data_IF_463354927577
#
_entry.id   IF_463354927577
#
_cell.length_a   1.000
_cell.length_b   1.000
_cell.length_c   1.000
_cell.angle_alpha   90.00
_cell.angle_beta   90.00
_cell.angle_gamma   90.00
#
_symmetry.space_group_name_H-M   'P 1'
#
loop_
_entity.id
_entity.type
_entity.pdbx_description
1 polymer ?
#
# COMPACT_ATOMS: atom_id res chain seq x y z
N UNK A 1 -31.69 -20.36 33.54
CA UNK A 1 -32.02 -20.16 32.22
C UNK A 1 -30.27 -20.01 32.07
N UNK A 2 -29.55 -21.20 31.41
CA UNK A 2 -28.11 -21.50 30.62
C UNK A 2 -28.25 -19.86 29.41
N UNK A 3 -27.77 -18.83 29.82
CA UNK A 3 -27.76 -18.06 28.49
C UNK A 3 -26.78 -19.04 27.32
N UNK A 4 -27.13 -19.51 26.54
CA UNK A 4 -25.95 -20.16 25.09
C UNK A 4 -25.22 -19.34 24.69
N UNK A 5 -23.85 -19.07 25.01
CA UNK A 5 -23.10 -18.38 24.45
C UNK A 5 -22.85 -17.99 22.76
N UNK A 6 -23.11 -17.42 22.13
CA UNK A 6 -22.69 -17.38 21.16
C UNK A 6 -21.54 -17.61 20.70
N UNK A 7 -20.91 -17.79 19.51
CA UNK A 7 -19.28 -17.55 19.37
C UNK A 7 -18.83 -16.44 19.32
N UNK A 8 -17.69 -16.37 19.70
CA UNK A 8 -16.99 -14.99 20.16
C UNK A 8 -16.71 -14.01 18.99
N UNK A 9 -16.59 -12.94 19.13
CA UNK A 9 -16.45 -12.04 17.68
C UNK A 9 -15.16 -12.13 17.31
N UNK A 10 -14.01 -12.85 17.87
CA UNK A 10 -12.64 -12.90 16.94
C UNK A 10 -12.76 -14.75 16.45
N UNK A 11 -13.93 -15.45 17.35
CA UNK A 11 -13.75 -16.64 16.39
C UNK A 11 -14.51 -16.60 14.55
N UNK A 12 -15.45 -15.47 15.17
CA UNK A 12 -16.35 -15.21 13.75
C UNK A 12 -15.12 -14.64 12.95
N UNK A 13 -14.48 -13.92 13.21
CA UNK A 13 -13.09 -13.12 12.51
C UNK A 13 -12.29 -14.01 11.47
N UNK A 14 -11.78 -15.12 12.57
CA UNK A 14 -11.02 -15.96 12.36
C UNK A 14 -11.86 -16.85 11.07
N UNK A 15 -13.16 -17.48 11.38
CA UNK A 15 -13.34 -17.71 10.51
C UNK A 15 -14.05 -17.35 8.78
N UNK A 16 -13.95 -15.37 8.76
CA UNK A 16 -13.90 -14.88 7.83
C UNK A 16 -12.42 -15.02 7.14
N UNK A 17 -11.44 -14.82 7.76
CA UNK A 17 -10.28 -14.84 7.28
C UNK A 17 -9.76 -15.86 6.90
N UNK A 18 -10.15 -17.07 7.42
CA UNK A 18 -9.64 -18.52 6.58
C UNK A 18 -10.63 -18.79 5.30
N UNK A 19 -11.79 -18.70 5.64
CA UNK A 19 -12.45 -18.44 4.09
C UNK A 19 -11.86 -17.17 3.27
N UNK A 20 -11.97 -16.54 3.68
CA UNK A 20 -10.82 -15.16 2.74
C UNK A 20 -9.80 -15.86 2.46
N UNK A 21 -8.86 -16.47 3.04
CA UNK A 21 -7.75 -17.53 2.10
C UNK A 21 -7.68 -18.32 1.57
N UNK A 22 -8.93 -19.50 1.79
CA UNK A 22 -9.48 -20.08 0.64
C UNK A 22 -9.87 -19.51 -0.65
N UNK A 23 -10.56 -18.29 -0.23
CA UNK A 23 -10.86 -17.33 -2.04
C UNK A 23 -9.68 -17.02 -2.65
N UNK A 24 -8.86 -16.53 -1.85
CA UNK A 24 -7.21 -15.91 -2.30
C UNK A 24 -6.77 -17.08 -3.23
N UNK A 25 -6.75 -18.30 -2.80
CA UNK A 25 -6.09 -19.49 -3.86
C UNK A 25 -7.08 -20.11 -4.98
N UNK A 26 -8.19 -19.60 -5.19
CA UNK A 26 -9.28 -19.62 -6.19
C UNK A 26 -9.56 -18.67 -7.24
N UNK A 27 -9.28 -17.40 -6.63
CA UNK A 27 -9.72 -16.04 -7.01
C UNK A 27 -8.63 -15.18 -7.10
N UNK A 28 -8.29 -14.34 -8.38
CA UNK A 28 -7.54 -13.60 -8.30
C UNK A 28 -7.86 -11.82 -8.18
N UNK A 29 -9.07 -12.27 -7.49
CA UNK A 29 -10.11 -10.63 -7.19
C UNK A 29 -9.47 -9.74 -6.25
N UNK A 30 -8.84 -8.69 -6.84
CA UNK A 30 -8.17 -7.47 -6.00
C UNK A 30 -8.64 -7.34 -4.89
N UNK A 31 -10.06 -7.26 -4.46
CA UNK A 31 -10.73 -7.23 -3.15
C UNK A 31 -10.31 -8.11 -1.75
N UNK A 32 -10.35 -9.70 -2.62
CA UNK A 32 -9.42 -10.51 -1.52
C UNK A 32 -8.36 -10.04 -0.57
N UNK A 33 -7.47 -9.63 -1.05
CA UNK A 33 -6.36 -8.93 0.12
C UNK A 33 -6.86 -8.52 1.08
N UNK A 34 -7.07 -7.11 0.69
CA UNK A 34 -7.52 -6.07 1.04
C UNK A 34 -8.49 -6.43 2.18
N UNK A 35 -9.42 -7.48 1.83
CA UNK A 35 -10.46 -7.61 2.80
C UNK A 35 -9.96 -8.28 4.19
N UNK A 36 -8.80 -9.65 3.57
CA UNK A 36 -8.17 -10.37 4.60
C UNK A 36 -7.47 -9.44 5.39
N UNK A 37 -6.80 -8.10 4.86
CA UNK A 37 -6.29 -6.97 6.07
C UNK A 37 -6.61 -6.61 6.73
N UNK A 38 -8.24 -6.12 6.38
CA UNK A 38 -9.05 -5.34 7.23
C UNK A 38 -9.40 -6.60 8.44
N UNK A 39 -10.14 -7.57 7.96
CA UNK A 39 -9.95 -8.67 8.47
C UNK A 39 -8.88 -9.06 10.17
N UNK A 40 -7.72 -9.02 9.37
CA UNK A 40 -6.44 -8.98 10.42
C UNK A 40 -6.04 -7.48 11.02
N UNK A 41 -6.75 -6.63 10.82
CA UNK A 41 -6.57 -5.16 11.55
C UNK A 41 -7.67 -5.33 12.41
N UNK A 42 -9.12 -6.19 12.45
CA UNK A 42 -10.21 -5.94 13.40
C UNK A 42 -9.73 -6.91 14.18
N UNK A 43 -8.70 -7.90 13.89
CA UNK A 43 -8.53 -9.16 15.08
C UNK A 43 -7.10 -8.37 15.89
N UNK A 44 -6.89 -7.35 15.24
CA UNK A 44 -5.56 -6.49 16.70
C UNK A 44 -6.09 -5.60 16.96
N UNK A 45 -7.17 -5.06 16.61
CA UNK A 45 -7.92 -4.40 17.53
C UNK A 45 -8.97 -4.60 18.75
N UNK A 46 -9.45 -6.07 18.85
CA UNK A 46 -10.17 -6.90 19.48
C UNK A 46 -9.38 -7.40 20.71
N UNK A 47 -8.33 -7.77 19.78
CA UNK A 47 -7.24 -8.75 20.95
C UNK A 47 -6.91 -7.84 22.58
N UNK A 48 -6.78 -8.49 23.41
CA UNK A 48 -6.95 -8.13 25.12
C UNK A 48 -5.30 -7.94 25.47
N UNK A 49 -4.78 -8.20 24.59
CA UNK A 49 -3.20 -8.10 24.58
C UNK A 49 -2.88 -7.81 23.23
N UNK A 50 -3.05 -7.06 22.77
CA UNK A 50 -2.17 -6.31 21.16
C UNK A 50 -1.94 -4.97 21.41
N UNK A 51 -0.59 -5.24 21.03
CA UNK A 51 0.54 -4.46 20.97
C UNK A 51 0.30 -2.96 20.05
N UNK A 52 0.16 -1.77 20.57
CA UNK A 52 0.30 -0.57 19.79
C UNK A 52 1.07 -0.64 18.30
N UNK A 53 2.22 -1.20 18.47
CA UNK A 53 3.31 -1.24 17.23
C UNK A 53 2.43 -2.61 16.41
N UNK A 54 1.96 -3.48 17.08
CA UNK A 54 0.60 -4.69 15.94
C UNK A 54 0.13 -3.69 15.04
N UNK A 55 -0.74 -2.97 16.34
CA UNK A 55 -1.96 -2.14 15.53
C UNK A 55 -1.40 -1.40 14.15
N UNK A 56 -0.77 -0.63 14.68
CA UNK A 56 0.20 0.53 13.86
C UNK A 56 0.24 -0.42 12.25
N UNK A 57 1.32 -1.23 12.80
CA UNK A 57 1.73 -1.82 11.70
C UNK A 57 0.24 -2.84 10.79
N UNK A 58 -0.61 -3.14 11.11
CA UNK A 58 -1.52 -3.71 10.46
C UNK A 58 -2.51 -2.80 9.58
N UNK A 59 -2.51 -1.43 10.38
CA UNK A 59 -3.25 -0.70 10.02
C UNK A 59 -2.41 0.16 8.32
N UNK A 60 -0.95 0.38 8.33
CA UNK A 60 -0.53 0.57 7.49
C UNK A 60 -0.35 0.12 6.21
N UNK A 61 -0.38 -2.03 6.86
CA UNK A 61 -0.67 -3.23 5.77
C UNK A 61 -1.60 -2.75 5.06
N UNK A 62 -2.89 -2.63 5.48
CA UNK A 62 -4.07 -2.64 5.22
C UNK A 62 -4.31 -1.29 4.21
N UNK A 63 -3.55 -0.21 4.40
CA UNK A 63 -3.61 1.13 3.89
C UNK A 63 -2.91 1.14 2.41
N UNK A 64 -1.96 0.16 2.56
CA UNK A 64 -0.59 -0.37 1.99
C UNK A 64 -1.70 -1.18 0.46
N UNK A 65 -2.22 -2.39 1.07
CA UNK A 65 -2.68 -3.35 0.49
C UNK A 65 -4.36 -2.66 -0.34
N UNK A 66 -4.98 -2.02 0.04
CA UNK A 66 -5.94 -0.95 -0.39
C UNK A 66 -5.40 -0.35 -1.61
N UNK A 67 -4.53 0.50 -1.23
CA UNK A 67 -4.04 1.28 -2.59
C UNK A 67 -3.35 0.44 -3.74
N UNK A 68 -2.99 -0.67 -3.49
CA UNK A 68 -2.25 -1.18 -4.32
C UNK A 68 -3.61 -2.13 -5.42
N UNK A 69 -4.51 -2.53 -3.91
CA UNK A 69 -5.75 -3.05 -5.15
C UNK A 69 -6.39 -1.98 -5.87
N UNK A 70 -6.79 -0.81 -5.50
CA UNK A 70 -7.23 0.32 -6.31
C UNK A 70 -6.46 0.32 -7.45
N UNK A 71 -5.03 0.41 -7.10
CA UNK A 71 -4.04 0.93 -8.95
C UNK A 71 -4.51 -0.27 -10.01
N UNK A 72 -4.68 -1.73 -9.15
CA UNK A 72 -4.48 -2.52 -10.23
C UNK A 72 -6.16 -3.42 -10.66
N UNK A 73 -6.79 -3.17 -10.07
CA UNK A 73 -8.68 -3.55 -10.01
C UNK A 73 -9.06 -2.92 -11.18
N UNK A 74 -8.91 -3.88 -12.42
CA UNK A 74 -10.15 -3.20 -13.39
C UNK A 74 -11.63 -2.98 -13.23
N UNK A 75 -12.21 -3.69 -12.17
CA UNK A 75 -13.51 -3.03 -12.01
C UNK A 75 -13.56 -2.51 -10.86
N UNK A 76 -12.38 -1.52 -10.37
CA UNK A 76 -12.50 -0.46 -9.43
C UNK A 76 -14.07 -0.03 -9.14
N UNK A 77 -14.31 0.69 -10.08
CA UNK A 77 -15.60 1.63 -10.32
C UNK A 77 -16.92 0.87 -10.53
N UNK A 78 -16.93 -0.64 -10.45
CA UNK A 78 -18.34 -1.28 -9.93
C UNK A 78 -18.70 -0.51 -9.00
N UNK A 79 -20.29 -0.28 -8.87
CA UNK A 79 -20.73 0.24 -7.80
C UNK A 79 -20.40 -0.44 -6.24
N UNK A 80 -20.79 -1.57 -6.23
CA UNK A 80 -20.70 -2.68 -5.05
C UNK A 80 -18.88 -2.51 -4.53
N UNK A 81 -18.01 -2.08 -5.72
CA UNK A 81 -16.39 -2.56 -5.57
C UNK A 81 -16.50 -0.92 -4.73
N UNK A 82 -16.91 0.00 -5.59
CA UNK A 82 -16.62 1.17 -4.96
C UNK A 82 -16.53 1.79 -3.72
N UNK A 83 -18.24 1.03 -3.17
CA UNK A 83 -18.64 0.93 -1.71
C UNK A 83 -18.00 0.14 -0.78
N UNK A 84 -17.28 -0.68 -1.26
CA UNK A 84 -16.92 -2.11 -0.54
C UNK A 84 -15.31 -0.97 0.04
N UNK A 85 -14.45 -0.51 -1.19
CA UNK A 85 -13.48 0.52 -0.81
C UNK A 85 -14.00 1.64 0.04
N UNK A 86 -14.58 1.91 0.02
CA UNK A 86 -14.96 3.52 0.68
C UNK A 86 -15.04 3.08 1.90
N UNK A 87 -15.77 2.05 2.11
CA UNK A 87 -16.66 1.58 3.64
C UNK A 87 -15.07 1.05 4.07
N UNK A 88 -14.05 0.70 3.69
CA UNK A 88 -12.68 0.08 4.09
C UNK A 88 -11.56 1.36 4.45
N UNK A 89 -12.10 1.94 3.74
CA UNK A 89 -11.15 3.41 3.73
C UNK A 89 -12.12 4.29 5.23
N UNK A 90 -13.11 4.24 5.49
CA UNK A 90 -14.21 5.12 6.71
C UNK A 90 -13.77 4.35 7.86
N UNK A 91 -13.59 2.79 7.35
CA UNK A 91 -13.10 1.89 8.82
C UNK A 91 -11.36 2.16 9.47
N UNK A 92 -10.67 2.53 8.52
CA UNK A 92 -9.47 2.60 8.26
C UNK A 92 -9.25 4.16 8.92
N UNK A 93 -9.84 5.36 8.49
CA UNK A 93 -10.10 6.61 9.42
C UNK A 93 -10.29 6.69 10.92
N UNK A 94 -11.81 6.24 10.57
CA UNK A 94 -12.12 5.58 12.50
C UNK A 94 -11.31 5.06 13.44
N UNK A 95 -10.30 4.32 12.58
CA UNK A 95 -9.27 3.48 13.52
C UNK A 95 -7.96 4.84 14.12
N UNK A 96 -7.58 5.14 13.16
CA UNK A 96 -6.46 6.30 13.04
C UNK A 96 -6.85 7.40 13.97
N UNK A 97 -8.03 7.78 14.06
CA UNK A 97 -8.47 8.88 14.85
C UNK A 97 -8.65 8.47 16.12
N UNK A 98 -9.07 7.08 16.28
CA UNK A 98 -9.02 6.87 17.87
C UNK A 98 -7.51 6.42 18.20
N UNK A 99 -6.70 6.35 17.41
CA UNK A 99 -5.34 5.97 17.56
C UNK A 99 -4.76 7.36 18.22
N UNK A 100 -5.34 8.42 17.08
CA UNK A 100 -4.94 10.04 17.86
C UNK A 100 -5.34 10.83 18.70
N UNK A 101 -6.44 10.15 19.36
CA UNK A 101 -7.38 10.36 20.51
C UNK A 101 -6.35 9.41 21.57
N UNK A 102 -5.53 8.45 21.49
CA UNK A 102 -5.17 8.12 22.27
C UNK A 102 -5.19 6.67 22.72
N UNK A 103 -6.36 5.90 22.08
CA UNK A 103 -7.11 4.84 22.03
C UNK A 103 -5.79 3.71 21.93
N UNK A 104 -5.54 2.49 22.91
CA UNK A 104 -5.30 1.52 23.20
C UNK A 104 -5.93 0.34 22.87
N UNK A 105 -5.16 -1.15 21.47
CA UNK A 105 -6.01 -1.70 21.66
C UNK A 105 -5.84 -2.93 22.79
N UNK A 106 -6.74 -3.14 23.29
CA UNK A 106 -7.26 -4.28 24.53
C UNK A 106 -7.64 -3.95 25.81
N UNK A 107 -7.78 -2.47 26.43
CA UNK A 107 -8.48 -1.81 27.29
C UNK A 107 -9.74 -1.25 27.25
N UNK A 108 -10.19 -1.05 28.70
CA UNK A 108 -11.34 -1.39 28.99
C UNK A 108 -12.56 -0.18 27.62
N UNK A 109 -13.57 -0.53 27.50
CA UNK A 109 -14.19 0.07 26.70
C UNK A 109 -14.38 1.69 26.84
N UNK A 110 -13.92 2.00 25.57
CA UNK A 110 -13.61 3.62 25.07
C UNK A 110 -14.65 4.58 25.92
N UNK A 111 -14.97 4.71 26.82
CA UNK A 111 -15.63 5.93 27.10
C UNK A 111 -15.62 7.26 26.30
N UNK A 112 -16.36 7.07 24.88
CA UNK A 112 -16.21 7.88 24.09
C UNK A 112 -16.65 9.23 24.78
N UNK A 113 -15.57 10.62 25.39
CA UNK A 113 -16.54 11.01 25.98
C UNK A 113 -16.37 12.36 25.12
N UNK A 114 -17.72 12.00 24.55
CA UNK A 114 -18.50 13.04 23.78
C UNK A 114 -18.08 14.31 24.69
N UNK A 115 -17.34 15.01 23.77
CA UNK A 115 -16.94 16.68 24.37
C UNK A 115 -18.37 16.85 24.02
N UNK A 116 -19.47 17.09 25.14
CA UNK A 116 -20.54 17.75 25.42
C UNK A 116 -19.71 19.36 25.76
N UNK A 117 -20.16 19.96 24.16
CA UNK A 117 -19.76 21.34 24.50
C UNK A 117 -20.04 21.67 25.67
N UNK A 118 -20.09 22.41 26.56
CA UNK A 118 -20.55 22.74 27.65
C UNK A 118 -21.95 23.82 26.98
N UNK A 119 -22.96 23.18 27.32
CA UNK A 119 -24.16 23.82 26.40
C UNK A 119 -24.34 25.23 27.49
N UNK A 120 -23.93 26.31 27.01
CA UNK A 120 -24.19 27.27 27.27
C UNK A 120 -25.83 27.17 28.20
N UNK A 121 -26.05 28.23 29.37
CA UNK A 121 -27.12 27.42 29.90
C UNK A 121 -28.17 28.44 28.59
N UNK A 122 -28.64 28.00 27.85
CA UNK A 122 -29.30 28.77 27.45
C UNK A 122 -30.40 29.26 27.94
N UNK A 123 -29.94 30.64 28.12
CA UNK A 123 -30.78 31.63 28.77
C UNK A 123 -32.51 31.22 28.35
N UNK A 124 -33.30 30.91 29.43
CA UNK A 124 -34.39 30.98 29.41
C UNK A 124 -35.40 32.28 28.75
N UNK A 125 -34.95 32.53 27.24
CA UNK A 125 -35.33 33.59 27.12
C UNK A 125 -36.94 33.16 26.88
N UNK A 126 -37.62 33.76 27.47
CA UNK A 126 -39.52 33.68 27.28
C UNK A 126 -39.79 33.62 25.82
N UNK A 127 -40.36 31.53 26.08
CA UNK A 127 -41.33 31.45 24.65
C UNK A 127 -42.24 32.30 24.69
N UNK A 128 -41.75 33.63 23.81
CA UNK A 128 -43.30 34.07 22.87
C UNK A 128 -43.49 32.86 22.45
N UNK A 129 -44.68 32.69 22.48
CA UNK A 129 -45.80 31.59 21.95
C UNK A 129 -46.04 32.27 20.35
N UNK A 130 -44.74 31.57 19.33
CA UNK A 130 -45.23 31.46 17.97
C UNK A 130 -46.59 31.50 17.78
N UNK A 131 -47.00 32.61 16.92
CA UNK A 131 -48.71 32.29 16.78
C UNK A 131 -48.86 30.86 15.54
N UNK A 132 -50.46 30.71 15.82
CA UNK A 132 -50.12 28.95 15.32
C UNK A 132 -50.05 29.21 13.73
N UNK A 133 -49.56 28.46 12.85
CA UNK A 133 -48.87 28.09 11.50
C UNK A 133 -50.62 27.92 10.82
N UNK A 134 -51.03 28.58 10.74
CA UNK A 134 -52.58 27.86 9.54
C UNK A 134 -51.88 27.14 8.38
N UNK A 135 -51.65 25.79 8.29
CA UNK A 135 -51.56 25.61 7.10
C UNK A 135 -52.97 25.34 6.01
N UNK A 136 -52.67 26.16 5.22
CA UNK A 136 -53.51 26.01 4.14
C UNK A 136 -53.48 24.56 3.19
N UNK A 137 -53.91 23.70 3.48
CA UNK A 137 -53.88 22.65 2.55
C UNK A 137 -54.64 22.87 1.38
N UNK A 138 -54.01 23.76 0.42
CA UNK A 138 -54.99 23.16 -1.17
C UNK A 138 -55.09 21.86 -1.51
N UNK A 139 -56.24 21.26 -1.49
CA UNK A 139 -56.74 20.36 -2.37
C UNK A 139 -56.42 20.72 -3.46
N UNK A 140 -55.39 20.57 -4.68
CA UNK A 140 -55.62 20.41 -6.40
C UNK A 140 -56.50 19.21 -6.49
N UNK A 141 -58.18 19.29 -6.72
CA UNK A 141 -58.76 18.79 -6.83
C UNK A 141 -58.65 18.80 -8.78
N UNK A 142 -58.36 17.32 -9.35
CA UNK A 142 -59.52 17.13 -10.81
C UNK A 142 -58.89 18.18 -11.95
N UNK A 143 -58.54 17.54 -12.92
CA UNK A 143 -58.16 18.10 -14.11
C UNK A 143 -57.78 16.80 -14.93
N UNK A 144 -57.76 15.53 -15.47
CA UNK A 144 -58.31 14.78 -16.36
C UNK A 144 -57.59 14.93 -17.41
N UNK A 145 -57.50 14.32 -18.58
CA UNK A 145 -57.50 14.19 -20.16
C UNK A 145 -57.19 14.56 -21.23
N UNK A 146 -56.16 14.01 -21.81
CA UNK A 146 -56.35 14.06 -23.35
C UNK A 146 -55.46 12.65 -23.57
N UNK A 147 -56.08 11.60 -23.84
CA UNK A 147 -55.55 10.87 -25.43
C UNK A 147 -54.56 11.12 -26.08
N UNK A 148 -53.80 10.02 -26.60
CA UNK A 148 -54.14 9.14 -27.78
C UNK A 148 -52.10 9.23 -28.17
N UNK A 149 -51.60 7.60 -28.07
CA UNK A 149 -51.43 7.49 -28.96
C UNK A 149 -50.81 5.63 -28.79
N UNK A 150 -51.66 4.64 -29.25
CA UNK A 150 -51.10 3.02 -30.08
C UNK A 150 -50.53 2.25 -29.52
N UNK A 151 -50.77 1.32 -28.68
CA UNK A 151 -51.34 -0.10 -29.54
C UNK A 151 -50.71 -0.42 -30.75
N UNK A 152 -49.70 -2.00 -30.44
CA UNK A 152 -49.89 -3.13 -30.02
C UNK A 152 -48.77 -3.68 -30.03
N UNK A 153 -48.61 -4.81 -29.07
CA UNK A 153 -49.58 -6.06 -29.20
C UNK A 153 -49.02 -7.37 -28.27
N UNK A 154 -50.00 -7.66 -27.00
CA UNK A 154 -50.51 -9.25 -26.87
C UNK A 154 -49.87 -9.90 -27.74
N UNK A 155 -49.04 -10.83 -26.76
CA UNK A 155 -49.89 -12.19 -26.08
C UNK A 155 -49.08 -12.87 -25.73
N UNK A 156 -49.85 -13.35 -24.29
CA UNK A 156 -49.65 -14.99 -24.02
C UNK A 156 -48.51 -15.76 -24.00
N UNK A 157 -48.34 -16.82 -23.05
CA UNK A 157 -48.75 -17.35 -21.99
C UNK A 157 -48.00 -18.58 -21.99
N UNK A 158 -47.88 -19.27 -20.93
CA UNK A 158 -47.60 -20.47 -20.49
C UNK A 158 -46.30 -21.46 -20.67
N UNK A 159 -45.61 -22.36 -20.11
CA UNK A 159 -45.26 -23.24 -19.43
C UNK A 159 -43.51 -23.50 -19.60
N UNK A 160 -43.01 -24.11 -18.75
CA UNK A 160 -42.30 -24.84 -18.82
C UNK A 160 -42.20 -26.10 -19.40
N UNK A 161 -41.07 -27.17 -19.81
CA UNK A 161 -39.94 -27.31 -18.65
C UNK A 161 -38.29 -27.66 -19.72
N UNK A 162 -37.46 -27.92 -19.30
CA UNK A 162 -36.38 -29.02 -19.40
C UNK A 162 -35.98 -29.20 -20.90
N UNK A 163 -34.36 -28.46 -21.27
CA UNK A 163 -33.60 -29.60 -22.32
C UNK A 163 -32.65 -29.28 -22.07
N UNK A 164 -31.78 -30.16 -21.39
CA UNK A 164 -30.26 -30.25 -21.52
C UNK A 164 -29.75 -30.37 -22.65
N UNK A 165 -29.00 -29.53 -23.42
CA UNK A 165 -27.82 -29.78 -24.34
C UNK A 165 -26.45 -29.22 -24.38
N UNK A 166 -25.54 -30.06 -23.50
CA UNK A 166 -25.03 -30.90 -24.79
C UNK A 166 -23.95 -30.04 -25.67
N UNK A 167 -22.82 -29.38 -26.09
CA UNK A 167 -22.04 -28.93 -26.68
C UNK A 167 -20.50 -29.47 -26.55
N UNK A 168 -20.82 -30.85 -27.14
CA UNK A 168 -19.62 -31.13 -28.48
C UNK A 168 -18.45 -30.96 -28.10
N UNK A 169 -18.05 -31.33 -27.86
CA UNK A 169 -16.13 -32.09 -27.87
C UNK A 169 -15.85 -33.06 -28.76
N UNK A 170 -15.27 -32.32 -30.14
CA UNK A 170 -14.55 -32.49 -31.28
C UNK A 170 -14.28 -31.60 -32.35
N UNK A 171 -13.05 -31.46 -32.79
CA UNK A 171 -12.33 -32.81 -33.00
C UNK A 171 -12.05 -32.50 -34.43
N UNK A 172 -10.73 -32.15 -34.53
CA UNK A 172 -9.49 -32.29 -35.88
C UNK A 172 -8.50 -31.36 -35.74
N UNK A 173 -7.39 -31.56 -35.62
CA UNK A 173 -6.38 -31.87 -36.69
C UNK A 173 -5.86 -30.92 -37.64
N UNK A 174 -4.81 -30.35 -37.28
CA UNK A 174 -3.67 -29.56 -38.31
C UNK A 174 -2.01 -29.77 -37.36
N UNK A 175 -1.77 -31.29 -37.79
CA UNK A 175 -0.13 -31.45 -37.87
C UNK A 175 0.50 -30.50 -38.87
N UNK A 176 1.54 -29.59 -38.36
CA UNK A 176 2.68 -29.51 -38.63
C UNK A 176 3.68 -29.18 -37.82
N UNK A 177 4.81 -30.26 -38.19
CA UNK A 177 5.75 -30.50 -37.39
C UNK A 177 6.84 -29.33 -37.88
N UNK A 178 7.69 -29.11 -36.80
CA UNK A 178 8.81 -29.04 -36.60
C UNK A 178 9.42 -27.90 -35.21
N UNK A 179 10.65 -28.19 -34.17
CA UNK A 179 11.24 -27.47 -33.63
C UNK A 179 11.81 -27.84 -32.13
N UNK A 180 12.00 -29.38 -32.34
CA UNK A 180 13.38 -29.29 -31.05
C UNK A 180 13.63 -28.32 -30.50
N UNK A 181 13.41 -28.04 -28.82
CA UNK A 181 13.57 -27.40 -28.09
C UNK A 181 13.89 -27.62 -26.14
N UNK A 182 15.30 -28.42 -26.50
CA UNK A 182 15.55 -28.82 -24.85
C UNK A 182 14.84 -28.55 -24.03
N UNK A 183 14.59 -30.03 -23.36
CA UNK A 183 14.07 -30.70 -22.08
C UNK A 183 15.45 -29.94 -21.28
N UNK A 184 15.49 -28.49 -20.47
CA UNK A 184 15.87 -28.44 -19.25
C UNK A 184 15.59 -29.08 -18.04
N UNK A 185 15.56 -30.48 -17.44
CA UNK A 185 15.81 -31.12 -16.80
C UNK A 185 16.29 -30.24 -15.21
N UNK A 186 15.53 -29.75 -14.48
CA UNK A 186 16.41 -29.22 -12.87
C UNK A 186 16.68 -30.28 -12.41
N UNK A 187 18.00 -30.68 -12.56
CA UNK A 187 18.76 -31.44 -11.57
C UNK A 187 19.09 -30.76 -10.43
N UNK A 188 17.52 -31.42 -9.43
CA UNK A 188 18.11 -31.35 -7.86
C UNK A 188 19.64 -31.50 -7.36
N UNK A 189 20.64 -30.77 -7.34
CA UNK A 189 21.35 -30.58 -6.95
C UNK A 189 21.69 -31.08 -5.16
N UNK A 190 21.47 -32.29 -4.98
CA UNK A 190 21.20 -33.46 -3.71
C UNK A 190 22.82 -32.63 -3.27
N UNK A 191 22.62 -31.38 -2.32
CA UNK A 191 24.46 -31.40 -1.94
C UNK A 191 24.57 -32.30 -0.75
N UNK A 192 25.16 -33.87 -1.14
CA UNK A 192 26.09 -34.62 -0.29
C UNK A 192 27.10 -33.82 0.07
N UNK A 193 27.08 -32.97 0.95
CA UNK A 193 28.00 -32.51 2.16
C UNK A 193 29.16 -33.61 2.47
N UNK A 194 29.45 -34.35 1.63
CA UNK A 194 30.93 -34.70 2.24
C UNK A 194 31.61 -34.17 3.32
N UNK A 195 32.08 -34.92 4.15
CA UNK A 195 32.50 -34.60 5.54
C UNK A 195 34.35 -35.28 5.04
N UNK A 196 35.20 -33.59 4.86
CA UNK A 196 36.29 -33.47 4.59
C UNK A 196 37.02 -33.69 6.19
N UNK A 197 38.28 -34.57 6.15
CA UNK A 197 38.99 -34.34 7.70
C UNK A 197 39.22 -32.95 8.33
N UNK A 198 39.33 -33.19 9.68
CA UNK A 198 40.15 -31.92 10.01
C UNK A 198 41.43 -31.76 9.51
N UNK A 199 41.63 -30.36 8.70
CA UNK A 199 42.86 -29.79 8.85
C UNK A 199 43.39 -29.02 9.40
N UNK A 200 44.48 -28.89 10.22
CA UNK A 200 44.89 -28.70 11.31
C UNK A 200 45.31 -27.02 10.80
N UNK A 201 45.56 -26.57 12.52
CA UNK A 201 45.72 -25.18 12.63
C UNK A 201 46.38 -24.42 12.07
N UNK A 202 46.06 -23.54 10.75
CA UNK A 202 46.90 -22.51 10.07
C UNK A 202 46.05 -21.27 11.45
N UNK A 203 47.10 -20.55 11.94
CA UNK A 203 46.56 -19.13 12.89
C UNK A 203 47.20 -18.30 11.25
N UNK A 204 46.48 -18.18 10.70
CA UNK A 204 46.63 -16.52 10.03
C UNK A 204 45.53 -15.79 9.92
N UNK A 205 45.15 -15.27 11.19
CA UNK A 205 43.57 -14.22 10.97
C UNK A 205 44.37 -12.56 10.40
N UNK A 206 44.30 -12.56 8.99
CA UNK A 206 44.30 -11.24 8.55
C UNK A 206 42.68 -10.90 8.83
N UNK A 207 42.72 -9.98 10.35
CA UNK A 207 41.85 -9.10 10.75
C UNK A 207 41.64 -7.57 9.55
N UNK A 208 40.69 -8.15 8.56
CA UNK A 208 40.62 -7.16 8.01
C UNK A 208 39.96 -5.70 8.64
N UNK A 209 40.52 -4.97 8.92
CA UNK A 209 40.08 -3.58 9.80
C UNK A 209 39.44 -3.11 8.89
N UNK A 210 38.32 -2.99 9.41
CA UNK A 210 36.99 -2.06 8.88
C UNK A 210 37.71 -0.85 9.62
N UNK A 211 38.64 0.01 8.32
CA UNK A 211 38.65 1.25 8.86
C UNK A 211 37.47 2.09 9.62
N UNK A 212 37.41 2.29 10.70
CA UNK A 212 36.46 2.76 11.63
C UNK A 212 36.76 4.78 11.01
N UNK A 213 35.43 4.75 10.28
CA UNK A 213 35.74 6.28 9.39
C UNK A 213 35.43 6.97 10.96
N UNK A 214 36.04 8.17 10.90
CA UNK A 214 36.36 9.32 11.80
C UNK A 214 34.99 9.41 12.42
N UNK A 215 34.37 10.04 13.17
CA UNK A 215 33.37 10.79 13.67
C UNK A 215 33.56 12.10 13.30
N UNK A 216 32.59 12.24 11.55
CA UNK A 216 32.88 13.85 11.06
C UNK A 216 31.95 14.40 11.49
N UNK A 217 32.54 15.58 12.07
CA UNK A 217 31.62 16.38 12.73
C UNK A 217 30.20 17.39 12.34
N UNK A 218 29.31 18.04 12.97
CA UNK A 218 27.97 18.43 13.22
C UNK A 218 27.50 18.47 11.73
N UNK A 219 26.99 17.13 11.07
CA UNK A 219 26.35 17.77 9.73
C UNK A 219 25.29 18.79 9.83
N UNK A 220 25.33 19.36 8.58
CA UNK A 220 24.28 20.36 8.32
C UNK A 220 22.61 19.62 8.28
N UNK A 221 21.61 19.80 8.89
CA UNK A 221 20.23 19.60 8.69
C UNK A 221 19.87 19.47 7.11
N UNK A 222 19.47 18.31 6.36
CA UNK A 222 19.16 18.54 5.25
C UNK A 222 17.45 18.96 5.44
N UNK A 223 16.48 20.01 4.87
CA UNK A 223 15.01 20.49 4.61
C UNK A 223 14.76 19.16 3.73
N UNK A 224 13.02 19.09 3.78
CA UNK A 224 12.29 19.04 2.60
C UNK A 224 11.98 20.18 1.90
N UNK A 225 12.00 19.67 0.58
CA UNK A 225 11.25 20.91 0.19
C UNK A 225 9.38 21.62 0.03
N UNK A 226 8.63 20.22 0.52
CA UNK A 226 7.35 20.38 0.71
C UNK A 226 6.91 21.04 2.14
N UNK A 227 7.83 20.57 2.86
CA UNK A 227 7.26 21.10 4.37
C UNK A 227 8.40 21.27 5.51
N UNK A 228 7.61 21.97 6.69
CA UNK A 228 8.82 22.27 7.67
C UNK A 228 9.95 21.27 8.24
N UNK A 229 9.45 19.87 7.62
CA UNK A 229 10.92 18.69 8.02
C UNK A 229 12.28 19.07 7.90
N UNK A 230 13.10 19.32 8.72
CA UNK A 230 14.35 19.12 8.92
C UNK A 230 15.32 18.87 9.63
N UNK A 231 15.09 17.52 9.97
CA UNK A 231 15.97 16.39 10.81
C UNK A 231 16.87 15.51 9.41
N UNK A 232 16.80 15.99 8.39
CA UNK A 232 17.36 14.71 7.75
C UNK A 232 18.92 14.98 7.46
N UNK A 233 19.60 14.24 8.05
CA UNK A 233 20.77 14.00 8.32
C UNK A 233 22.23 13.76 7.21
N UNK A 234 20.82 12.85 6.27
CA UNK A 234 21.64 12.30 4.34
C UNK A 234 20.30 12.47 3.31
N UNK A 235 21.53 12.60 2.84
CA UNK A 235 20.29 11.75 0.78
C UNK A 235 19.74 11.34 1.36
N UNK A 236 19.69 9.70 2.06
CA UNK A 236 18.53 8.75 2.08
C UNK A 236 17.63 9.01 2.82
N UNK A 237 17.69 9.77 4.13
CA UNK A 237 16.28 10.07 4.89
C UNK A 237 15.62 10.76 4.07
N UNK A 238 16.30 12.15 3.44
CA UNK A 238 15.31 13.11 2.99
C UNK A 238 14.42 12.21 1.49
N UNK A 239 15.37 11.49 0.78
CA UNK A 239 14.77 10.27 -0.27
C UNK A 239 13.36 9.38 0.85
N UNK A 240 13.71 8.80 1.69
CA UNK A 240 12.51 8.49 2.31
C UNK A 240 11.43 9.31 3.18
N UNK A 241 11.84 10.22 3.86
CA UNK A 241 10.66 11.45 3.77
C UNK A 241 9.88 11.35 2.59
N UNK A 242 10.38 11.93 1.66
CA UNK A 242 9.60 12.72 0.11
C UNK A 242 9.01 10.88 0.12
N UNK A 243 9.25 10.21 -0.03
CA UNK A 243 8.36 8.51 -0.68
C UNK A 243 7.11 8.47 0.40
N UNK A 244 7.70 8.44 1.75
CA UNK A 244 6.43 8.29 2.49
C UNK A 244 5.47 9.59 3.22
N UNK A 245 6.09 10.80 3.20
CA UNK A 245 5.10 12.07 2.97
C UNK A 245 4.29 12.25 1.96
N UNK A 246 5.05 12.62 0.52
CA UNK A 246 4.82 13.17 -0.17
C UNK A 246 4.25 12.33 -1.47
N UNK A 247 4.65 11.01 -1.93
CA UNK A 247 4.78 10.03 -2.59
C UNK A 247 5.35 10.49 -3.50
N UNK A 248 6.82 10.89 -3.05
CA UNK A 248 7.61 11.18 -4.10
C UNK A 248 8.84 11.10 -4.43
N UNK A 249 9.79 11.29 -5.71
CA UNK A 249 11.34 10.82 -5.72
C UNK A 249 11.63 12.34 -5.94
N UNK A 250 13.15 12.22 -5.39
CA UNK A 250 13.74 13.53 -5.83
C UNK A 250 13.63 13.67 -7.13
N UNK A 251 13.83 13.45 -8.06
CA UNK A 251 13.38 13.58 -9.77
C UNK A 251 12.04 14.12 -9.86
N UNK A 252 10.98 13.57 -9.06
CA UNK A 252 9.60 14.11 -9.47
C UNK A 252 9.61 15.31 -8.63
N UNK A 253 9.98 15.69 -7.71
CA UNK A 253 9.91 16.93 -6.88
C UNK A 253 10.72 17.82 -7.26
N UNK A 254 11.21 17.78 -8.44
CA UNK A 254 11.79 18.37 -9.41
C UNK A 254 13.57 19.12 -8.40
N UNK A 255 14.24 18.13 -7.66
CA UNK A 255 15.14 18.60 -6.82
C UNK A 255 16.38 17.60 -6.84
N UNK A 256 17.53 18.03 -6.57
CA UNK A 256 18.72 17.08 -6.89
C UNK A 256 19.85 17.58 -5.52
N UNK A 257 20.60 16.21 -5.09
CA UNK A 257 21.28 16.66 -3.92
C UNK A 257 22.69 17.39 -4.49
N UNK A 258 23.20 18.69 -4.09
CA UNK A 258 24.49 18.40 -4.56
C UNK A 258 25.75 18.30 -3.00
N UNK A 259 26.74 17.49 -3.81
CA UNK A 259 27.69 16.95 -2.83
C UNK A 259 28.99 18.17 -2.81
N UNK A 260 30.01 18.48 -1.66
CA UNK A 260 30.30 19.40 -1.61
C UNK A 260 31.43 19.30 -2.83
N UNK A 261 32.35 17.84 -3.05
CA UNK A 261 32.84 17.59 -3.75
C UNK A 261 32.77 18.26 -5.51
N UNK A 262 31.35 18.93 -5.21
CA UNK A 262 30.83 19.03 -6.92
C UNK A 262 30.05 17.58 -7.52
N UNK A 263 29.16 16.83 -6.81
CA UNK A 263 29.05 15.83 -7.45
C UNK A 263 27.36 16.00 -7.23
N UNK A 264 26.60 16.26 -8.93
CA UNK A 264 25.26 16.42 -8.44
C UNK A 264 24.40 14.69 -8.59
N UNK A 265 23.20 14.68 -8.05
CA UNK A 265 22.59 13.64 -7.74
C UNK A 265 21.35 13.60 -7.55
N UNK A 266 20.72 12.88 -8.41
CA UNK A 266 19.26 12.37 -7.85
C UNK A 266 18.91 11.45 -6.59
N UNK A 267 19.89 10.40 -6.70
CA UNK A 267 20.32 9.25 -6.03
C UNK A 267 20.97 9.47 -5.30
N UNK A 268 20.85 8.34 -3.46
CA UNK A 268 21.65 8.06 -2.67
C UNK A 268 23.08 7.29 -3.23
N UNK A 269 23.74 7.10 -4.05
CA UNK A 269 24.26 6.24 -4.75
C UNK A 269 25.88 6.79 -4.41
N UNK A 270 25.81 8.42 -4.63
CA UNK A 270 27.13 8.86 -4.31
C UNK A 270 27.77 9.05 -2.67
N UNK A 271 26.90 9.37 -1.87
CA UNK A 271 27.04 9.64 -0.53
C UNK A 271 27.97 7.93 -0.16
N UNK A 272 27.99 6.79 -0.41
CA UNK A 272 28.16 5.49 -0.03
C UNK A 272 29.35 5.93 -0.44
N UNK A 273 29.98 6.83 -1.50
CA UNK A 273 31.41 6.30 -2.14
C UNK A 273 32.08 7.27 -1.80
N UNK A 274 31.51 8.65 -1.50
CA UNK A 274 32.02 9.86 -1.20
C UNK A 274 33.07 10.24 -0.14
N UNK A 275 33.66 10.36 0.04
CA UNK A 275 34.61 10.61 1.70
C UNK A 275 34.28 11.80 2.66
N UNK A 276 33.57 12.85 1.77
CA UNK A 276 33.40 14.29 2.09
C UNK A 276 31.85 14.24 2.03
N UNK A 277 31.12 13.03 2.33
CA UNK A 277 29.52 13.35 1.99
C UNK A 277 28.56 14.55 3.02
N UNK A 278 29.06 15.90 2.99
CA UNK A 278 28.22 17.04 3.21
C UNK A 278 27.47 17.40 1.94
N UNK A 279 26.08 17.01 2.38
CA UNK A 279 24.80 17.19 1.05
C UNK A 279 24.14 18.68 1.50
N UNK A 280 24.27 19.14 -0.21
CA UNK A 280 22.71 20.57 0.26
C UNK A 280 21.67 19.78 -0.77
N UNK A 281 20.96 20.51 -0.94
CA UNK A 281 19.40 19.91 -1.31
C UNK A 281 19.52 21.62 -2.42
N UNK A 282 19.14 20.97 -3.51
CA UNK A 282 18.80 22.48 -3.98
C UNK A 282 17.88 21.77 -5.19
N UNK A 283 16.88 22.87 -5.24
CA UNK A 283 15.73 22.83 -6.57
C UNK A 283 16.29 22.73 -8.08
N UNK A 284 15.23 21.94 -9.01
CA UNK A 284 15.62 22.45 -10.26
C UNK A 284 15.28 23.91 -10.65
N UNK A 285 14.35 25.08 -10.12
CA UNK A 285 14.14 26.35 -10.38
C UNK A 285 15.17 27.07 -10.37
N UNK A 286 15.97 26.69 -9.39
CA UNK A 286 16.81 27.70 -8.40
C UNK A 286 17.85 27.23 -9.46
N UNK A 287 18.25 25.92 -9.94
CA UNK A 287 19.62 25.77 -10.47
C UNK A 287 19.12 24.47 -11.34
N UNK A 288 19.02 24.75 -12.93
CA UNK A 288 19.07 23.60 -13.89
C UNK A 288 20.04 22.73 -13.33
N UNK A 289 19.97 21.21 -13.20
CA UNK A 289 20.40 19.95 -12.66
C UNK A 289 21.61 19.52 -13.98
N UNK A 290 22.55 19.91 -13.66
CA UNK A 290 23.71 19.72 -14.83
C UNK A 290 24.71 17.57 -14.42
N UNK A 291 23.99 17.12 -14.84
CA UNK A 291 24.58 15.99 -14.38
C UNK A 291 25.44 15.78 -14.74
N UNK A 292 26.92 15.99 -14.16
CA UNK A 292 28.61 15.79 -14.73
C UNK A 292 28.53 14.16 -14.94
N UNK A 293 28.57 14.87 -16.37
CA UNK A 293 29.11 13.52 -17.56
C UNK A 293 30.12 13.21 -16.50
N UNK A 294 30.15 11.89 -16.05
CA UNK A 294 31.31 11.02 -15.55
C UNK A 294 32.52 11.18 -16.67
N UNK A 295 33.04 11.64 -16.53
CA UNK A 295 34.69 12.30 -17.49
C UNK A 295 34.94 10.61 -18.03
N UNK A 296 34.23 10.22 -19.12
CA UNK A 296 34.77 9.04 -20.12
C UNK A 296 36.23 8.91 -20.13
N UNK A 297 37.08 9.80 -19.64
CA UNK A 297 38.52 9.24 -19.36
C UNK A 297 39.29 8.72 -18.80
N UNK A 298 38.50 8.23 -17.33
CA UNK A 298 38.39 7.05 -16.61
C UNK A 298 38.66 5.35 -17.04
N UNK A 299 37.74 5.47 -18.54
CA UNK A 299 37.36 4.03 -18.81
C UNK A 299 38.55 4.09 -19.75
N UNK A 300 38.87 4.74 -20.57
CA UNK A 300 39.97 4.30 -21.55
C UNK A 300 41.50 3.81 -20.88
N UNK A 301 41.52 4.10 -19.93
CA UNK A 301 43.07 3.29 -18.87
C UNK A 301 42.69 2.37 -18.48
N UNK A 302 41.11 1.52 -18.59
CA UNK A 302 40.98 0.02 -18.40
C UNK A 302 41.05 -0.57 -19.36
N UNK A 303 41.01 -0.51 -20.37
CA UNK A 303 41.04 -1.14 -21.87
C UNK A 303 42.79 -1.12 -22.32
N UNK A 304 43.68 -0.45 -21.69
CA UNK A 304 44.67 -0.64 -22.09
C UNK A 304 45.74 -1.45 -21.74
N UNK A 305 45.22 -1.98 -20.12
CA UNK A 305 45.59 -3.04 -19.36
C UNK A 305 45.69 -4.42 -19.59
N UNK A 306 44.77 -4.74 -20.42
CA UNK A 306 44.76 -6.67 -20.91
C UNK A 306 45.97 -7.09 -22.06
N UNK A 307 45.85 -6.47 -22.70
CA UNK A 307 46.62 -6.79 -24.25
C UNK A 307 48.43 -7.10 -23.97
N UNK A 308 49.19 -7.64 -22.37
CA UNK A 308 50.72 -7.83 -22.39
C UNK A 308 51.12 -8.78 -21.73
N UNK A 309 50.22 -10.25 -21.41
CA UNK A 309 50.40 -11.28 -20.75
C UNK A 309 49.97 -12.57 -21.97
N UNK A 310 50.71 -12.62 -22.96
CA UNK A 310 50.51 -13.78 -23.72
C UNK A 310 51.81 -13.79 -24.38
N UNK A 311 52.69 -14.42 -23.81
CA UNK A 311 53.69 -14.66 -24.22
C UNK A 311 54.88 -15.42 -22.95
N UNK A 312 54.53 -16.34 -21.94
CA UNK A 312 55.53 -17.09 -21.76
C UNK A 312 55.09 -18.69 -21.10
#
# INVERSE_FOLDING_TARGET
>A
MAQESGPSTLDMLEAWRNKCSSTSNQSNDALVPVVTKALELMSTVIKPDGSRNEFTRSLSSMALECTNSQNFDPRKNVGVRDLTYGLLECFRRTLLELDRNGWQPGWDRPTLRVKQEPREPEEQGELLFAHPIEVKTERGDGGDEVARRNRTTRRNSESSPFILDDFGTGGADDDVARGSRSMMTNRRRSSSRAMSPPAEDDENGGRVVKKRRAPTGKRGTLGCVYCEWHQGNSPGTVISHLRVHHGETPSSSGCYFRCKCGFESRSNNHAKNCGDAKFTLVKDEDEPFRPKRSNAKNQQRKDKGKDSNEDN
#
